data_IF_284461668015
#
_entry.id   IF_284461668015
#
_cell.length_a   1.000
_cell.length_b   1.000
_cell.length_c   1.000
_cell.angle_alpha   90.00
_cell.angle_beta   90.00
_cell.angle_gamma   90.00
#
_symmetry.space_group_name_H-M   'P 1'
#
loop_
_entity.id
_entity.type
_entity.pdbx_description
1 polymer ?
#
# COMPACT_ATOMS: atom_id res chain seq x y z
N UNK A 1 33.04 27.80 13.32
CA UNK A 1 32.93 25.94 13.61
C UNK A 1 31.91 25.61 12.42
N UNK A 2 33.05 25.04 11.48
CA UNK A 2 31.54 24.43 10.60
C UNK A 2 32.15 22.98 11.21
N UNK A 3 30.91 22.59 11.07
CA UNK A 3 30.18 21.35 11.35
C UNK A 3 30.44 20.31 10.73
N UNK A 4 31.64 19.62 10.85
CA UNK A 4 32.07 18.11 10.09
C UNK A 4 31.48 17.82 9.94
N UNK A 5 30.68 17.23 8.66
CA UNK A 5 29.79 16.30 8.19
C UNK A 5 30.30 14.65 8.47
N UNK A 6 29.44 14.65 9.13
CA UNK A 6 29.71 13.16 9.71
C UNK A 6 28.89 12.13 8.62
N UNK A 7 30.35 11.73 8.13
CA UNK A 7 30.31 10.50 7.31
C UNK A 7 29.03 9.45 7.76
N UNK A 8 28.51 9.43 5.99
CA UNK A 8 27.47 8.55 6.60
C UNK A 8 27.14 7.08 5.21
N UNK A 9 27.39 6.11 6.21
CA UNK A 9 27.58 5.34 4.99
C UNK A 9 26.65 4.35 4.51
N UNK A 10 25.49 4.60 5.04
CA UNK A 10 24.42 3.95 4.45
C UNK A 10 23.77 4.89 2.97
N UNK A 11 24.30 6.22 3.49
CA UNK A 11 23.70 6.99 2.63
C UNK A 11 24.47 6.89 1.30
N UNK A 12 25.76 6.79 1.74
CA UNK A 12 26.45 6.62 0.46
C UNK A 12 26.79 5.36 -0.41
N UNK A 13 26.19 4.38 0.44
CA UNK A 13 26.11 2.72 -0.58
C UNK A 13 24.70 3.21 -0.78
N UNK A 14 23.70 3.85 -0.44
CA UNK A 14 22.49 4.29 -1.28
C UNK A 14 22.51 4.77 -2.53
N UNK A 15 23.18 5.78 -2.54
CA UNK A 15 23.40 6.58 -3.67
C UNK A 15 24.13 5.71 -4.50
N UNK A 16 25.42 5.13 -4.42
CA UNK A 16 26.32 4.27 -5.27
C UNK A 16 25.49 2.86 -5.62
N UNK A 17 24.62 2.45 -5.48
CA UNK A 17 23.91 1.70 -5.54
C UNK A 17 22.69 2.19 -7.05
N UNK A 18 22.07 3.03 -6.12
CA UNK A 18 21.11 3.96 -7.41
C UNK A 18 22.24 4.36 -8.62
N UNK A 19 23.22 4.89 -8.65
CA UNK A 19 23.82 5.63 -9.48
C UNK A 19 24.62 3.98 -10.24
N UNK A 20 24.42 3.16 -10.19
CA UNK A 20 25.15 1.87 -10.59
C UNK A 20 24.06 1.00 -11.24
N UNK A 21 22.56 1.38 -10.79
CA UNK A 21 21.25 0.92 -11.66
C UNK A 21 20.96 1.89 -12.31
N UNK A 22 20.98 3.34 -12.59
CA UNK A 22 20.61 4.36 -13.27
C UNK A 22 21.85 3.79 -14.93
N UNK A 23 22.91 3.18 -14.85
CA UNK A 23 23.72 2.87 -15.50
C UNK A 23 22.88 1.96 -16.73
N UNK A 24 22.55 2.35 -17.74
CA UNK A 24 21.86 1.77 -19.14
C UNK A 24 22.18 0.35 -19.31
N UNK A 25 23.69 0.09 -18.86
CA UNK A 25 24.52 -1.54 -19.16
C UNK A 25 24.25 -2.32 -18.07
N UNK A 26 23.84 -1.69 -16.88
CA UNK A 26 23.36 -2.76 -15.34
C UNK A 26 22.10 -3.79 -15.87
N UNK A 27 21.15 -3.29 -17.10
CA UNK A 27 20.03 -4.04 -17.31
C UNK A 27 20.43 -5.38 -17.74
N UNK A 28 22.09 -5.06 -18.92
CA UNK A 28 22.50 -6.04 -19.52
C UNK A 28 23.33 -6.79 -18.76
N UNK A 29 23.35 -6.98 -18.00
CA UNK A 29 24.66 -7.55 -17.07
C UNK A 29 23.73 -8.94 -16.87
N UNK A 30 24.29 -10.50 -16.84
CA UNK A 30 24.48 -11.41 -16.15
C UNK A 30 23.79 -11.16 -14.95
N UNK A 31 22.85 -11.65 -14.37
CA UNK A 31 22.61 -12.11 -13.06
C UNK A 31 23.44 -12.07 -11.95
N UNK A 32 24.21 -13.17 -12.15
CA UNK A 32 25.59 -13.74 -11.28
C UNK A 32 26.62 -12.13 -10.72
N UNK A 33 26.81 -11.33 -12.54
CA UNK A 33 27.57 -10.29 -12.25
C UNK A 33 26.81 -9.27 -11.39
N UNK A 34 25.67 -8.97 -11.84
CA UNK A 34 24.57 -7.98 -10.64
C UNK A 34 24.72 -8.37 -9.58
N UNK A 35 24.38 -9.77 -8.97
CA UNK A 35 24.84 -10.25 -7.76
C UNK A 35 25.67 -10.12 -6.84
N UNK A 36 27.07 -10.03 -7.38
CA UNK A 36 28.33 -10.08 -7.15
C UNK A 36 28.62 -8.16 -7.16
N UNK A 37 28.48 -7.57 -8.03
CA UNK A 37 27.96 -5.93 -7.74
C UNK A 37 27.38 -5.17 -6.58
N UNK A 38 26.19 -5.73 -6.18
CA UNK A 38 25.39 -5.49 -4.92
C UNK A 38 26.28 -6.59 -3.67
N UNK A 39 26.58 -7.40 -4.05
CA UNK A 39 27.68 -8.19 -3.09
C UNK A 39 28.48 -7.11 -1.97
N UNK A 40 29.44 -6.48 -2.98
CA UNK A 40 30.43 -5.59 -2.80
C UNK A 40 30.17 -4.30 -2.03
N UNK A 41 28.96 -3.95 -1.90
CA UNK A 41 28.60 -2.98 -1.34
C UNK A 41 27.47 -3.26 0.08
N UNK A 42 27.53 -4.47 0.83
CA UNK A 42 27.11 -4.65 1.64
C UNK A 42 28.02 -4.00 3.13
N UNK A 43 26.83 -3.45 3.89
CA UNK A 43 27.85 -2.99 5.22
C UNK A 43 27.61 -3.82 6.26
N UNK A 44 28.57 -3.80 7.35
CA UNK A 44 28.55 -4.24 8.35
C UNK A 44 27.97 -3.40 9.36
N UNK A 45 27.04 -3.16 10.28
CA UNK A 45 26.70 -2.21 11.45
C UNK A 45 27.32 -2.88 12.66
N UNK A 46 27.77 -1.70 14.01
CA UNK A 46 28.18 -2.04 14.74
C UNK A 46 28.20 -3.13 15.80
N UNK A 47 26.50 -3.24 15.75
CA UNK A 47 25.68 -4.59 16.42
C UNK A 47 26.06 -5.95 15.52
N UNK A 48 26.97 -5.98 14.87
CA UNK A 48 27.71 -7.22 13.64
C UNK A 48 25.60 -7.92 12.36
N UNK A 49 25.45 -7.19 12.56
CA UNK A 49 24.10 -7.25 11.39
C UNK A 49 24.50 -6.46 10.21
N UNK A 50 24.33 -7.39 9.24
CA UNK A 50 24.82 -7.15 7.27
C UNK A 50 23.55 -6.54 6.84
N UNK A 51 23.91 -5.66 6.18
CA UNK A 51 22.63 -4.13 5.78
C UNK A 51 22.74 -3.87 4.13
N UNK A 52 22.30 -4.66 3.34
CA UNK A 52 22.38 -4.38 1.49
C UNK A 52 21.27 -3.29 1.44
N UNK A 53 21.81 -3.02 0.37
CA UNK A 53 20.23 -1.57 -0.17
C UNK A 53 20.30 -2.64 -2.05
N UNK A 54 19.14 -3.03 -2.06
CA UNK A 54 18.28 -3.99 -3.28
C UNK A 54 18.00 -3.98 -3.79
N UNK A 55 17.44 -4.24 -4.11
CA UNK A 55 15.75 -4.35 -5.20
C UNK A 55 14.72 -3.73 -4.63
N UNK A 56 13.84 -3.12 -5.46
CA UNK A 56 12.96 -2.08 -4.76
C UNK A 56 13.69 -0.42 -4.30
N UNK A 57 14.39 -0.39 -4.37
CA UNK A 57 15.72 0.33 -3.83
C UNK A 57 15.04 0.76 -2.29
N UNK A 58 15.50 -0.69 -1.66
CA UNK A 58 15.15 0.04 -0.70
C UNK A 58 16.01 -1.57 0.25
N UNK A 59 16.63 -0.95 1.59
CA UNK A 59 17.20 -1.63 2.55
C UNK A 59 16.64 -3.00 3.27
N UNK A 60 17.50 -3.92 3.15
CA UNK A 60 17.95 -5.09 3.64
C UNK A 60 18.34 -5.42 4.99
N UNK A 61 18.17 -5.96 6.14
CA UNK A 61 18.93 -6.77 7.07
C UNK A 61 18.83 -8.33 7.16
N UNK A 62 20.06 -9.02 6.97
CA UNK A 62 20.10 -10.33 7.29
C UNK A 62 19.54 -10.86 8.72
N UNK A 63 19.56 -11.60 9.00
CA UNK A 63 18.97 -12.00 10.20
C UNK A 63 19.91 -13.07 10.74
N UNK A 64 20.74 -12.97 11.23
CA UNK A 64 21.91 -13.72 11.98
C UNK A 64 21.90 -15.46 12.53
N UNK A 65 20.38 -15.36 12.63
CA UNK A 65 19.70 -17.05 12.88
C UNK A 65 19.59 -17.51 11.96
N UNK A 66 19.21 -17.24 10.57
CA UNK A 66 19.39 -18.36 9.84
C UNK A 66 19.31 -17.77 8.11
N UNK A 67 20.28 -16.73 8.14
CA UNK A 67 20.69 -16.13 6.87
C UNK A 67 19.98 -15.43 5.88
N UNK A 68 18.34 -15.35 6.63
CA UNK A 68 17.67 -15.00 5.42
C UNK A 68 17.33 -13.28 5.50
N UNK A 69 17.29 -12.70 4.45
CA UNK A 69 17.33 -11.00 4.30
C UNK A 69 15.77 -10.52 3.87
N UNK A 70 15.77 -9.31 5.43
CA UNK A 70 14.30 -9.67 5.52
C UNK A 70 14.37 -7.98 4.91
N UNK A 71 13.28 -7.16 4.52
CA UNK A 71 13.32 -5.73 4.49
C UNK A 71 12.99 -5.27 5.61
N UNK A 72 13.82 -4.20 5.64
CA UNK A 72 14.36 -3.30 7.08
C UNK A 72 14.96 -1.74 6.78
N UNK A 73 13.67 -0.70 7.42
CA UNK A 73 14.06 0.25 7.28
C UNK A 73 15.47 0.92 7.65
N UNK A 74 16.28 1.35 7.23
CA UNK A 74 17.74 1.69 7.97
C UNK A 74 17.41 2.43 9.24
N UNK A 75 18.68 1.83 9.90
CA UNK A 75 18.53 2.89 11.54
C UNK A 75 18.83 4.42 11.20
N UNK A 76 18.16 5.02 12.40
CA UNK A 76 18.12 6.89 12.19
C UNK A 76 19.07 6.79 13.06
N UNK A 77 20.04 6.43 13.92
CA UNK A 77 20.87 6.86 14.77
C UNK A 77 22.05 7.19 14.15
N UNK A 78 22.72 8.51 13.99
CA UNK A 78 23.71 8.69 13.33
C UNK A 78 25.13 8.29 13.64
N UNK A 79 24.95 8.33 14.84
CA UNK A 79 26.28 7.57 15.50
C UNK A 79 26.21 5.71 14.56
N UNK A 80 25.44 5.02 14.62
CA UNK A 80 25.24 3.89 14.61
C UNK A 80 25.49 4.11 12.83
N UNK A 81 25.17 4.87 12.22
CA UNK A 81 25.31 4.73 10.63
C UNK A 81 26.58 5.42 9.85
N UNK A 82 27.32 5.83 10.97
CA UNK A 82 28.48 6.63 11.00
C UNK A 82 29.68 5.09 11.05
N UNK A 83 29.21 4.68 11.94
CA UNK A 83 30.30 3.18 12.51
C UNK A 83 30.49 2.22 11.37
N UNK A 84 29.42 2.31 10.78
CA UNK A 84 28.61 1.08 9.72
C UNK A 84 30.41 1.04 8.89
N UNK A 85 30.67 -0.21 8.13
CA UNK A 85 31.51 -0.73 7.14
C UNK A 85 31.36 -1.28 6.17
N UNK A 86 31.69 -1.08 4.84
CA UNK A 86 32.17 -1.52 3.95
C UNK A 86 32.54 -3.28 3.68
N UNK A 87 31.50 -4.43 3.92
CA UNK A 87 32.36 -5.76 4.34
C UNK A 87 32.43 -6.69 2.85
N UNK A 88 33.25 -7.37 2.66
CA UNK A 88 32.74 -8.51 1.46
C UNK A 88 32.14 -9.53 2.06
N UNK A 89 31.31 -9.50 1.37
CA UNK A 89 30.22 -10.64 1.19
C UNK A 89 30.48 -11.81 0.29
N UNK A 90 30.99 -13.21 0.52
CA UNK A 90 31.46 -14.08 -0.97
C UNK A 90 30.30 -14.77 -0.94
N UNK A 91 29.17 -14.82 -0.12
CA UNK A 91 28.07 -16.14 -0.15
C UNK A 91 27.26 -15.23 -1.26
N UNK A 92 26.37 -15.59 -2.22
CA UNK A 92 25.67 -15.23 -3.04
C UNK A 92 24.48 -15.03 -2.81
N UNK A 93 24.28 -13.49 -3.32
CA UNK A 93 22.74 -13.05 -2.76
C UNK A 93 21.68 -13.49 -3.73
N UNK A 94 20.58 -13.63 -2.95
CA UNK A 94 19.59 -14.19 -3.69
C UNK A 94 19.06 -13.19 -4.44
N UNK A 95 18.68 -13.81 -5.67
CA UNK A 95 18.04 -13.31 -7.01
C UNK A 95 17.28 -12.43 -6.80
N UNK A 96 16.24 -12.26 -5.84
CA UNK A 96 15.24 -11.22 -5.74
C UNK A 96 15.80 -10.14 -4.58
N UNK A 97 17.04 -10.25 -4.20
CA UNK A 97 17.61 -8.79 -3.45
C UNK A 97 18.07 -8.00 -4.79
N UNK A 98 18.30 -8.74 -6.02
CA UNK A 98 19.21 -7.79 -6.90
C UNK A 98 18.00 -6.92 -7.54
N UNK A 99 18.62 -5.79 -7.39
CA UNK A 99 18.22 -4.61 -8.76
C UNK A 99 17.89 -5.24 -10.04
N UNK A 100 16.44 -4.93 -10.94
CA UNK A 100 16.60 -5.17 -12.00
C UNK A 100 16.38 -3.94 -12.64
N UNK A 101 16.53 -2.61 -12.03
CA UNK A 101 16.53 -1.61 -13.03
C UNK A 101 15.72 -0.99 -13.03
N UNK A 102 13.97 -1.34 -13.65
CA UNK A 102 12.39 -0.81 -13.47
C UNK A 102 12.34 -0.67 -12.02
N UNK A 103 12.29 -1.72 -11.13
CA UNK A 103 11.97 -1.58 -9.79
C UNK A 103 12.37 -0.31 -8.40
N UNK A 104 13.73 0.24 -9.17
CA UNK A 104 14.16 1.36 -8.52
C UNK A 104 13.46 2.40 -9.37
N UNK A 105 12.52 2.79 -10.01
CA UNK A 105 11.68 4.35 -10.76
C UNK A 105 10.75 3.63 -10.45
N UNK A 106 10.07 2.71 -10.43
CA UNK A 106 8.41 2.26 -10.08
C UNK A 106 7.73 3.09 -9.10
N UNK A 107 6.84 3.84 -9.96
CA UNK A 107 5.86 4.35 -8.78
C UNK A 107 5.23 3.24 -7.61
N UNK A 108 4.84 3.84 -6.54
CA UNK A 108 4.60 3.18 -5.32
C UNK A 108 3.30 3.26 -5.11
N UNK A 109 2.88 4.15 -5.41
CA UNK A 109 1.74 5.06 -5.06
C UNK A 109 2.10 6.10 -3.86
N UNK A 110 0.44 6.81 -3.83
CA UNK A 110 0.55 7.63 -2.90
C UNK A 110 0.53 7.27 -1.68
N UNK A 111 1.23 7.27 -0.74
CA UNK A 111 0.75 7.10 1.09
C UNK A 111 -0.18 8.29 1.64
N UNK A 112 -0.67 8.66 0.75
CA UNK A 112 -1.43 9.76 1.04
C UNK A 112 -3.07 9.20 1.52
N UNK A 113 -3.59 9.31 2.43
CA UNK A 113 -4.73 8.91 2.88
C UNK A 113 -5.82 9.89 2.06
N UNK A 114 -6.73 9.13 1.70
CA UNK A 114 -7.92 10.29 0.92
C UNK A 114 -8.65 11.21 1.71
N UNK A 115 -8.15 11.11 2.76
CA UNK A 115 -8.59 12.26 4.06
C UNK A 115 -7.80 13.32 4.10
N UNK A 116 -8.17 14.41 3.09
CA UNK A 116 -7.10 14.88 2.83
C UNK A 116 -7.89 16.13 1.81
N UNK A 117 -6.97 16.41 0.38
CA UNK A 117 -7.58 16.82 -1.04
C UNK A 117 -8.67 16.24 -1.39
N UNK A 118 -9.74 15.75 -2.04
CA UNK A 118 -10.39 15.50 -2.56
C UNK A 118 -10.08 14.89 -3.64
N UNK A 119 -10.69 13.62 -4.63
CA UNK A 119 -10.32 13.07 -5.89
C UNK A 119 -10.77 14.50 -6.32
N UNK A 120 -9.60 14.70 -7.81
CA UNK A 120 -9.85 15.64 -8.65
C UNK A 120 -11.07 16.26 -9.39
N UNK A 121 -12.08 16.79 -9.29
CA UNK A 121 -13.13 16.56 -9.97
C UNK A 121 -13.43 16.29 -11.29
N UNK A 122 -12.51 16.16 -12.00
CA UNK A 122 -12.53 15.99 -13.64
C UNK A 122 -11.99 14.48 -13.30
N UNK A 123 -11.51 13.61 -12.63
CA UNK A 123 -11.56 12.15 -12.60
C UNK A 123 -13.22 11.69 -12.01
N UNK A 124 -13.63 12.52 -10.58
CA UNK A 124 -14.71 12.59 -10.27
C UNK A 124 -16.02 12.23 -11.40
N UNK A 125 -15.81 13.61 -12.40
CA UNK A 125 -16.77 13.34 -13.55
C UNK A 125 -16.86 12.35 -14.54
N UNK A 126 -15.51 12.32 -14.36
CA UNK A 126 -15.21 10.80 -15.69
C UNK A 126 -16.06 9.85 -15.26
N UNK A 127 -15.63 9.06 -13.96
CA UNK A 127 -15.88 8.03 -13.32
C UNK A 127 -17.47 8.00 -13.14
N UNK A 128 -18.13 9.20 -12.68
CA UNK A 128 -19.97 9.76 -12.52
C UNK A 128 -20.37 9.15 -14.07
N UNK A 129 -19.83 9.43 -15.06
CA UNK A 129 -19.61 9.37 -16.45
C UNK A 129 -20.41 7.49 -17.15
N UNK A 130 -19.23 7.05 -16.49
CA UNK A 130 -18.95 5.83 -16.45
C UNK A 130 -20.41 5.03 -15.81
N UNK A 131 -20.41 5.44 -14.43
CA UNK A 131 -21.37 4.97 -13.64
C UNK A 131 -22.97 4.61 -14.07
N UNK A 132 -23.04 6.40 -14.28
CA UNK A 132 -24.59 6.48 -15.18
C UNK A 132 -24.66 5.64 -16.71
N UNK A 133 -23.39 5.70 -17.72
CA UNK A 133 -23.83 4.91 -18.93
C UNK A 133 -24.73 3.18 -18.33
N UNK A 134 -24.07 3.02 -17.20
CA UNK A 134 -24.36 1.48 -16.60
C UNK A 134 -25.77 1.20 -15.93
N UNK A 135 -26.37 2.21 -15.55
CA UNK A 135 -27.94 2.64 -14.66
C UNK A 135 -28.71 1.76 -15.22
N UNK A 136 -29.39 0.96 -15.18
CA UNK A 136 -30.54 -0.06 -15.49
C UNK A 136 -30.34 -1.09 -16.14
N UNK A 137 -28.88 -1.50 -16.09
CA UNK A 137 -28.81 -2.87 -17.37
C UNK A 137 -28.99 -4.21 -16.07
N UNK A 138 -29.87 -5.05 -17.34
CA UNK A 138 -30.36 -6.14 -16.45
C UNK A 138 -29.09 -6.76 -15.84
N UNK A 139 -30.09 -7.13 -14.29
CA UNK A 139 -28.85 -8.27 -13.68
C UNK A 139 -29.07 -9.61 -14.31
N UNK A 140 -30.02 -9.97 -15.29
CA UNK A 140 -29.89 -11.16 -15.68
C UNK A 140 -28.81 -11.63 -16.99
N UNK A 141 -28.29 -10.48 -17.57
CA UNK A 141 -27.53 -10.02 -18.52
C UNK A 141 -25.79 -10.19 -17.76
N UNK A 142 -25.99 -9.79 -16.52
CA UNK A 142 -25.21 -8.79 -16.21
C UNK A 142 -25.11 -9.83 -14.29
N UNK A 143 -24.99 -10.72 -14.13
CA UNK A 143 -25.38 -11.14 -12.73
C UNK A 143 -24.23 -10.71 -12.23
N UNK A 144 -24.35 -10.42 -10.97
CA UNK A 144 -23.24 -10.36 -9.44
C UNK A 144 -23.03 -11.21 -8.68
N UNK A 145 -22.53 -11.70 -8.44
CA UNK A 145 -21.83 -12.61 -7.39
C UNK A 145 -20.71 -12.38 -6.47
N UNK A 146 -20.52 -13.83 -5.66
CA UNK A 146 -19.08 -12.77 -4.59
C UNK A 146 -19.52 -11.97 -3.23
N UNK A 147 -17.93 -11.50 -3.04
CA UNK A 147 -18.00 -10.25 -1.83
C UNK A 147 -18.93 -9.49 -2.27
N UNK A 148 -18.97 -8.97 -3.84
CA UNK A 148 -20.14 -7.41 -4.16
C UNK A 148 -21.58 -7.83 -4.11
N UNK A 149 -22.06 -9.18 -4.37
CA UNK A 149 -23.36 -8.96 -3.92
C UNK A 149 -23.80 -8.95 -2.72
N UNK A 150 -23.11 -9.21 -1.44
CA UNK A 150 -23.69 -8.46 -0.41
C UNK A 150 -23.07 -7.00 0.23
N UNK A 151 -22.55 -6.21 -0.88
CA UNK A 151 -22.02 -5.00 -1.02
C UNK A 151 -23.38 -4.00 -1.39
N UNK A 152 -24.08 -4.64 -2.44
CA UNK A 152 -24.54 -4.06 -3.51
C UNK A 152 -26.58 -4.72 -3.61
N UNK A 153 -27.44 -3.57 -3.61
CA UNK A 153 -28.38 -3.91 -3.92
C UNK A 153 -28.66 -4.76 -4.44
N UNK A 154 -29.95 -5.98 -4.52
CA UNK A 154 -30.37 -6.61 -5.25
C UNK A 154 -30.36 -6.90 -6.42
N UNK A 155 -30.96 -5.44 -7.12
CA UNK A 155 -31.71 -4.56 -8.55
C UNK A 155 -30.06 -4.66 -9.14
N UNK A 156 -28.51 -4.09 -8.74
CA UNK A 156 -27.75 -3.77 -9.12
C UNK A 156 -26.84 -4.58 -9.72
N UNK A 157 -26.35 -4.84 -11.37
CA UNK A 157 -25.86 -5.59 -11.78
C UNK A 157 -24.32 -5.39 -11.78
N UNK A 158 -23.99 -6.41 -12.71
CA UNK A 158 -22.34 -6.56 -12.42
C UNK A 158 -21.25 -5.11 -13.15
N UNK A 159 -21.62 -4.76 -14.02
CA UNK A 159 -21.11 -3.45 -14.07
C UNK A 159 -20.74 -2.43 -13.13
N UNK A 160 -21.42 -1.96 -12.48
CA UNK A 160 -21.69 -1.04 -11.35
C UNK A 160 -20.62 -1.38 -10.48
N UNK A 161 -20.29 -2.80 -10.12
CA UNK A 161 -19.67 -3.55 -9.48
C UNK A 161 -17.94 -3.37 -9.95
N UNK A 162 -17.97 -3.75 -11.24
CA UNK A 162 -16.80 -3.62 -11.60
C UNK A 162 -15.96 -2.41 -11.60
N UNK A 163 -17.18 -1.07 -11.87
CA UNK A 163 -16.62 0.56 -11.54
C UNK A 163 -15.79 0.37 -10.21
N UNK A 164 -16.44 0.37 -9.27
CA UNK A 164 -16.46 -0.07 -7.64
C UNK A 164 -15.30 -0.47 -7.38
N UNK A 165 -15.54 -1.86 -7.89
CA UNK A 165 -14.29 -2.73 -7.70
C UNK A 165 -12.84 -2.64 -8.46
N UNK A 166 -12.92 -1.71 -9.64
CA UNK A 166 -11.45 -1.18 -9.99
C UNK A 166 -11.19 0.02 -9.13
N UNK A 167 -12.17 0.62 -8.98
CA UNK A 167 -11.40 1.73 -8.18
C UNK A 167 -10.98 1.40 -6.39
N UNK A 168 -11.73 0.91 -5.73
CA UNK A 168 -10.90 0.17 -4.85
C UNK A 168 -9.98 -0.68 -5.05
N UNK A 169 -9.44 -1.27 -5.83
CA UNK A 169 -8.66 -2.36 -6.46
C UNK A 169 -7.86 -1.15 -6.83
N UNK A 170 -7.56 0.05 -7.39
CA UNK A 170 -6.40 0.45 -8.03
C UNK A 170 -6.16 1.85 -6.67
N UNK A 171 -6.70 1.97 -5.54
CA UNK A 171 -6.51 2.60 -4.52
C UNK A 171 -5.36 1.95 -3.47
N UNK A 172 -4.52 2.64 -2.97
CA UNK A 172 -3.19 2.44 -2.50
C UNK A 172 -3.96 2.00 -1.27
N UNK A 173 -4.69 2.80 -0.20
CA UNK A 173 -4.97 2.97 0.89
C UNK A 173 -6.51 3.61 1.06
N UNK A 174 -7.39 2.86 0.98
CA UNK A 174 -8.99 3.49 0.68
C UNK A 174 -9.29 4.07 1.52
N UNK A 175 -8.78 5.00 2.56
CA UNK A 175 -9.70 5.75 3.51
C UNK A 175 -10.02 7.27 3.03
N UNK A 176 -11.34 7.15 2.73
CA UNK A 176 -11.60 8.70 2.48
C UNK A 176 -12.78 9.32 3.52
N UNK A 177 -12.57 10.55 2.94
CA UNK A 177 -13.50 11.66 3.43
C UNK A 177 -14.95 10.69 3.34
N UNK A 178 -15.73 11.55 4.52
CA UNK A 178 -17.02 10.81 4.61
C UNK A 178 -18.23 11.66 3.36
N UNK A 179 -17.64 12.58 3.09
CA UNK A 179 -18.07 13.80 2.17
C UNK A 179 -17.87 13.32 0.88
N UNK A 180 -16.52 12.12 0.15
CA UNK A 180 -16.17 12.17 -0.76
C UNK A 180 -17.15 12.09 -1.46
N UNK A 181 -17.08 13.07 -2.69
CA UNK A 181 -17.81 12.92 -4.26
C UNK A 181 -17.82 11.80 -5.15
N UNK A 182 -16.58 10.92 -5.23
CA UNK A 182 -16.04 9.88 -5.82
C UNK A 182 -16.94 8.64 -5.12
N UNK A 183 -17.08 8.63 -3.49
CA UNK A 183 -18.01 7.49 -3.35
C UNK A 183 -19.26 7.62 -3.09
N UNK A 184 -20.05 8.98 -2.53
CA UNK A 184 -21.73 9.47 -2.89
C UNK A 184 -21.83 9.18 -4.15
N UNK A 185 -21.30 9.18 -4.92
CA UNK A 185 -22.36 8.62 -6.50
C UNK A 185 -22.43 7.41 -6.08
N UNK A 186 -22.40 6.46 -5.21
CA UNK A 186 -22.72 5.08 -5.46
C UNK A 186 -24.13 4.85 -4.85
N UNK A 187 -24.20 5.86 -3.60
CA UNK A 187 -24.98 5.78 -2.61
C UNK A 187 -26.22 4.88 -3.14
N UNK A 188 -26.89 4.93 -4.38
CA UNK A 188 -28.01 4.88 -4.98
C UNK A 188 -28.31 3.43 -5.02
N UNK A 189 -26.62 2.36 -5.36
CA UNK A 189 -26.64 1.02 -5.59
C UNK A 189 -26.09 0.59 -4.17
N UNK A 190 -25.88 0.97 -3.11
CA UNK A 190 -25.32 0.10 -2.25
C UNK A 190 -26.50 -0.59 -1.46
N UNK A 191 -26.53 -1.79 -0.90
CA UNK A 191 -27.52 -2.61 -0.21
C UNK A 191 -27.63 -2.08 1.32
N UNK A 192 -26.93 -1.02 1.69
CA UNK A 192 -26.54 -0.35 3.01
C UNK A 192 -25.64 0.97 2.82
N UNK A 193 -25.92 1.70 3.53
CA UNK A 193 -25.45 3.54 3.45
C UNK A 193 -23.60 2.73 4.07
N UNK A 194 -22.82 3.39 3.15
CA UNK A 194 -21.32 3.29 3.81
C UNK A 194 -21.11 3.86 5.05
N UNK A 195 -20.63 2.97 5.86
CA UNK A 195 -20.24 3.51 7.36
C UNK A 195 -19.17 4.67 7.33
N UNK A 196 -19.14 5.72 8.24
CA UNK A 196 -18.75 6.59 8.48
C UNK A 196 -19.23 7.81 8.08
N UNK A 197 -20.57 7.66 7.92
CA UNK A 197 -20.97 9.08 7.14
C UNK A 197 -20.45 10.54 8.33
N UNK A 198 -20.19 10.24 9.56
CA UNK A 198 -20.03 11.38 10.26
C UNK A 198 -18.09 12.30 9.87
N UNK A 199 -17.23 10.97 9.43
CA UNK A 199 -15.87 11.78 9.13
C UNK A 199 -15.13 11.41 8.21
N UNK A 200 -15.11 9.74 8.42
CA UNK A 200 -13.97 8.58 7.62
C UNK A 200 -14.47 7.26 7.35
N UNK A 201 -14.54 7.37 5.86
CA UNK A 201 -15.00 5.74 5.44
C UNK A 201 -13.62 5.04 5.46
N UNK A 202 -13.63 4.03 5.82
CA UNK A 202 -12.83 2.96 6.17
C UNK A 202 -13.62 1.74 5.01
N UNK A 203 -12.82 2.12 3.91
CA UNK A 203 -13.31 1.17 3.19
C UNK A 203 -12.36 -0.22 2.70
N UNK A 204 -12.52 -1.37 2.70
CA UNK A 204 -11.64 -2.43 2.13
C UNK A 204 -11.12 -2.43 0.80
N UNK A 205 -9.91 -2.39 0.67
CA UNK A 205 -9.47 -2.92 -1.07
C UNK A 205 -9.98 -3.76 -1.84
N UNK A 206 -10.59 -3.53 -2.94
CA UNK A 206 -11.47 -4.91 -3.62
C UNK A 206 -10.11 -6.17 -3.82
N UNK A 207 -10.26 -7.19 -4.19
CA UNK A 207 -9.41 -8.20 -4.38
C UNK A 207 -9.39 -8.34 -5.91
N UNK A 208 -8.30 -8.90 -6.62
CA UNK A 208 -7.99 -9.00 -8.34
C UNK A 208 -9.22 -10.80 -8.19
N UNK A 209 -8.98 -11.14 -7.09
CA UNK A 209 -9.88 -12.23 -7.67
C UNK A 209 -11.20 -11.87 -7.37
N UNK A 210 -11.65 -10.71 -6.86
CA UNK A 210 -13.61 -10.08 -7.22
C UNK A 210 -13.13 -9.58 -9.01
N UNK A 211 -12.32 -8.91 -9.20
CA UNK A 211 -12.58 -8.71 -10.45
C UNK A 211 -12.59 -9.59 -11.83
N UNK A 212 -11.62 -10.60 -11.31
CA UNK A 212 -11.17 -11.48 -12.51
C UNK A 212 -12.84 -12.59 -12.20
N UNK A 213 -13.12 -12.87 -11.35
CA UNK A 213 -14.64 -13.16 -11.74
C UNK A 213 -15.81 -12.78 -11.73
N UNK A 214 -15.89 -11.89 -12.20
CA UNK A 214 -16.70 -10.91 -13.16
C UNK A 214 -16.61 -11.33 -14.70
N UNK A 215 -15.06 -10.91 -14.89
CA UNK A 215 -14.74 -11.53 -15.79
C UNK A 215 -15.20 -13.54 -16.27
N UNK A 216 -14.43 -13.86 -15.56
CA UNK A 216 -14.43 -15.30 -15.27
C UNK A 216 -15.99 -15.82 -15.33
N UNK A 217 -17.03 -15.66 -14.69
CA UNK A 217 -18.36 -16.02 -14.92
C UNK A 217 -18.74 -15.28 -15.86
N UNK A 218 -19.14 -14.59 -16.57
CA UNK A 218 -19.23 -14.41 -17.99
C UNK A 218 -18.85 -15.34 -19.31
N UNK A 219 -17.56 -15.77 -19.36
CA UNK A 219 -16.93 -16.52 -19.85
C UNK A 219 -17.55 -18.03 -19.88
N UNK A 220 -17.77 -18.57 -18.50
CA UNK A 220 -18.18 -19.95 -18.47
C UNK A 220 -19.20 -20.03 -18.19
N UNK A 221 -20.54 -18.94 -18.59
CA UNK A 221 -21.80 -19.09 -18.58
C UNK A 221 -21.99 -18.38 -20.64
N UNK A 222 -21.00 -18.76 -21.37
CA UNK A 222 -20.93 -18.78 -21.98
C UNK A 222 -21.42 -17.50 -23.09
N UNK A 223 -20.94 -16.20 -21.88
CA UNK A 223 -21.30 -15.08 -22.76
C UNK A 223 -19.80 -14.18 -22.53
N UNK A 224 -19.00 -14.68 -23.50
CA UNK A 224 -17.63 -13.71 -23.43
C UNK A 224 -17.89 -12.55 -24.10
N UNK A 225 -18.66 -11.98 -24.54
CA UNK A 225 -18.70 -10.64 -25.02
C UNK A 225 -18.84 -9.84 -23.92
N UNK A 226 -19.61 -10.07 -23.12
CA UNK A 226 -20.58 -9.47 -21.77
C UNK A 226 -19.20 -9.76 -21.28
N UNK A 227 -18.20 -10.58 -20.72
CA UNK A 227 -17.05 -10.72 -20.02
C UNK A 227 -16.12 -9.81 -20.30
N UNK A 228 -15.75 -9.25 -21.81
CA UNK A 228 -15.27 -8.56 -22.43
C UNK A 228 -15.82 -7.07 -22.22
N UNK A 229 -16.55 -6.95 -22.14
CA UNK A 229 -17.49 -4.99 -21.82
C UNK A 229 -17.26 -5.29 -20.75
N UNK A 230 -17.15 -5.94 -19.66
CA UNK A 230 -17.17 -5.78 -18.07
C UNK A 230 -15.31 -5.47 -17.73
N UNK A 231 -14.47 -5.88 -18.58
CA UNK A 231 -13.28 -5.91 -18.94
C UNK A 231 -12.83 -4.67 -19.37
N UNK A 232 -13.53 -3.91 -20.35
CA UNK A 232 -13.26 -2.62 -21.31
C UNK A 232 -14.19 -1.65 -20.25
N UNK A 233 -14.96 -2.11 -19.32
CA UNK A 233 -15.33 -0.85 -18.31
C UNK A 233 -14.47 -0.63 -16.98
N UNK A 234 -13.36 -2.15 -16.84
CA UNK A 234 -12.23 -1.70 -15.72
C UNK A 234 -11.14 -1.06 -16.49
N UNK A 235 -10.96 -1.26 -17.68
CA UNK A 235 -9.95 -0.92 -18.40
C UNK A 235 -10.67 1.21 -18.78
N UNK A 236 -11.79 1.20 -18.52
CA UNK A 236 -12.03 3.07 -18.93
C UNK A 236 -12.23 3.39 -17.46
N UNK A 237 -12.80 2.73 -16.54
CA UNK A 237 -12.67 3.11 -15.26
C UNK A 237 -10.97 3.17 -14.37
N UNK A 238 -9.92 2.50 -15.15
CA UNK A 238 -8.36 2.45 -14.82
C UNK A 238 -8.09 3.76 -15.36
N UNK A 239 -8.17 3.65 -16.65
CA UNK A 239 -7.70 4.98 -17.53
C UNK A 239 -8.07 6.59 -16.77
N UNK A 240 -9.84 6.71 -16.38
CA UNK A 240 -10.29 7.46 -15.61
C UNK A 240 -9.65 8.24 -14.34
N UNK A 241 -8.77 6.69 -13.42
CA UNK A 241 -8.32 7.69 -12.39
C UNK A 241 -6.44 7.58 -12.51
N UNK A 242 -5.79 6.78 -13.33
CA UNK A 242 -4.64 6.79 -13.72
C UNK A 242 -3.53 8.31 -14.07
N UNK A 243 -4.83 9.53 -13.99
CA UNK A 243 -4.22 10.70 -13.41
C UNK A 243 -3.54 10.88 -12.29
N UNK A 244 -3.76 10.72 -11.17
CA UNK A 244 -3.77 10.60 -9.54
C UNK A 244 -3.15 9.73 -9.15
N UNK A 245 -2.03 9.99 -8.56
CA UNK A 245 -0.88 9.11 -7.69
C UNK A 245 -1.51 8.42 -6.80
N UNK A 246 -2.50 8.19 -6.24
CA UNK A 246 -3.50 7.41 -5.24
C UNK A 246 -3.65 6.50 -6.33
N UNK A 247 -4.04 6.49 -7.51
CA UNK A 247 -4.42 5.33 -8.22
C UNK A 247 -3.83 4.22 -9.08
N UNK A 248 -2.96 5.61 -9.90
CA UNK A 248 -1.70 5.36 -10.97
C UNK A 248 -1.06 3.56 -11.40
N UNK A 249 -0.51 3.67 -9.74
CA UNK A 249 0.81 2.40 -10.18
C UNK A 249 -0.37 1.36 -9.92
N UNK A 250 -1.31 1.14 -9.54
CA UNK A 250 -2.77 -0.02 -9.72
C UNK A 250 -3.20 0.23 -11.31
N UNK A 251 -3.74 1.04 -11.30
CA UNK A 251 -3.97 2.05 -12.63
C UNK A 251 -3.66 1.16 -13.95
N UNK A 252 -2.52 1.28 -13.91
CA UNK A 252 -1.31 1.32 -15.08
C UNK A 252 -0.84 -0.11 -14.97
N UNK A 253 -0.56 -1.03 -14.00
CA UNK A 253 -1.06 -2.40 -13.76
C UNK A 253 -2.12 -3.06 -14.24
N UNK A 254 -3.32 -2.64 -14.33
CA UNK A 254 -5.19 -3.53 -14.37
C UNK A 254 -4.58 -3.25 -15.96
N UNK A 255 -4.61 -1.86 -16.54
CA UNK A 255 -4.65 -1.70 -17.89
C UNK A 255 -3.22 -2.76 -18.54
N UNK A 256 -1.97 -2.85 -18.21
CA UNK A 256 -1.32 -3.78 -18.66
C UNK A 256 -1.63 -5.24 -18.72
N UNK A 257 -2.54 -5.44 -17.36
CA UNK A 257 -2.45 -6.96 -17.51
C UNK A 257 -3.91 -6.89 -18.23
N UNK A 258 -5.16 -6.34 -18.55
CA UNK A 258 -6.43 -6.58 -18.95
C UNK A 258 -5.84 -6.21 -20.56
N UNK A 259 -5.18 -5.66 -21.32
CA UNK A 259 -4.75 -5.42 -22.49
C UNK A 259 -4.63 -6.26 -23.52
N UNK A 260 -4.49 -7.78 -23.38
CA UNK A 260 -4.49 -8.95 -24.34
C UNK A 260 -6.03 -9.22 -24.31
N UNK A 261 -6.35 -8.81 -23.26
CA UNK A 261 -7.87 -9.70 -23.51
C UNK A 261 -8.54 -8.44 -24.24
N UNK A 262 -8.75 -7.17 -24.48
CA UNK A 262 -9.55 -6.46 -25.20
C UNK A 262 -9.09 -6.39 -26.28
N UNK A 263 -7.71 -7.19 -26.39
CA UNK A 263 -6.76 -7.03 -27.91
C UNK A 263 -7.36 -8.45 -28.38
N UNK A 264 -8.02 -9.02 -27.42
CA UNK A 264 -8.37 -10.71 -28.31
C UNK A 264 -6.81 -11.58 -28.70
N UNK A 265 -5.88 -11.28 -28.06
CA UNK A 265 -4.33 -11.62 -28.72
C UNK A 265 -3.99 -12.62 -27.78
N UNK A 266 -4.24 -13.07 -26.55
CA UNK A 266 -4.55 -13.99 -25.62
C UNK A 266 -5.47 -14.77 -25.36
N UNK A 267 -5.15 -16.46 -24.56
CA UNK A 267 -5.86 -17.39 -24.25
C UNK A 267 -6.86 -17.07 -23.27
N UNK A 268 -7.18 -16.12 -22.93
CA UNK A 268 -7.86 -15.61 -21.60
C UNK A 268 -9.75 -16.21 -21.86
N UNK A 269 -10.38 -16.20 -22.82
CA UNK A 269 -11.18 -17.12 -22.87
C UNK A 269 -10.99 -18.67 -22.60
N UNK A 270 -10.11 -19.37 -23.40
CA UNK A 270 -9.67 -20.28 -22.78
C UNK A 270 -9.50 -20.87 -21.40
N UNK A 271 -8.60 -19.72 -20.91
CA UNK A 271 -7.71 -19.81 -19.25
C UNK A 271 -9.34 -20.08 -18.34
N UNK A 272 -10.11 -18.87 -18.55
CA UNK A 272 -11.79 -18.89 -17.82
C UNK A 272 -12.12 -19.79 -17.47
N UNK A 273 -12.01 -21.00 -18.23
CA UNK A 273 -12.66 -22.46 -18.25
C UNK A 273 -12.07 -23.15 -17.35
N UNK A 274 -10.54 -23.15 -16.86
CA UNK A 274 -10.18 -23.43 -15.92
C UNK A 274 -10.07 -22.77 -14.49
N UNK A 275 -11.27 -21.99 -14.47
CA UNK A 275 -11.03 -20.93 -13.29
C UNK A 275 -10.98 -19.54 -13.09
N UNK A 276 -11.36 -18.93 -12.08
CA UNK A 276 -11.23 -17.40 -11.97
C UNK A 276 -9.36 -17.55 -11.06
N UNK A 277 -8.83 -18.66 -10.50
CA UNK A 277 -7.76 -18.30 -10.45
C UNK A 277 -6.36 -18.31 -11.44
N UNK A 278 -6.77 -19.37 -12.45
CA UNK A 278 -6.10 -19.63 -13.24
C UNK A 278 -6.26 -17.84 -14.81
N UNK A 279 -7.10 -17.07 -14.24
CA UNK A 279 -6.97 -16.29 -15.27
C UNK A 279 -6.34 -15.18 -14.52
N UNK A 280 -6.71 -14.84 -13.20
CA UNK A 280 -5.52 -14.52 -12.44
C UNK A 280 -4.09 -14.73 -12.27
N UNK A 281 -3.58 -15.59 -12.37
CA UNK A 281 -2.50 -15.87 -12.57
C UNK A 281 -2.10 -15.60 -14.16
N UNK A 282 -2.77 -15.74 -15.16
CA UNK A 282 -2.71 -15.46 -16.29
C UNK A 282 -2.49 -13.83 -16.32
N UNK A 283 -3.71 -12.96 -15.56
CA UNK A 283 -3.41 -11.78 -15.69
C UNK A 283 -2.08 -11.00 -14.54
N UNK A 284 -2.21 -11.31 -13.86
CA UNK A 284 -0.75 -11.30 -12.99
C UNK A 284 0.83 -11.03 -13.49
N UNK A 285 0.64 -12.75 -14.55
CA UNK A 285 1.94 -12.75 -14.87
C UNK A 285 2.38 -11.78 -16.71
N UNK A 286 1.43 -10.85 -16.44
CA UNK A 286 1.71 -9.60 -17.61
C UNK A 286 2.21 -8.30 -17.21
N UNK A 287 2.22 -8.50 -15.67
CA UNK A 287 3.14 -7.43 -14.93
C UNK A 287 4.37 -7.84 -14.38
N UNK A 288 5.16 -6.93 -14.06
CA UNK A 288 6.36 -7.62 -13.37
C UNK A 288 6.56 -7.46 -12.44
N UNK A 289 6.91 -8.50 -11.54
CA UNK A 289 6.64 -9.10 -9.91
C UNK A 289 6.52 -8.16 -8.93
N UNK A 290 6.83 -6.80 -9.22
CA UNK A 290 7.26 -5.48 -8.19
C UNK A 290 6.45 -4.75 -8.35
N UNK A 291 5.28 -5.12 -9.30
CA UNK A 291 3.76 -3.89 -9.16
C UNK A 291 2.91 -4.57 -9.07
N UNK A 292 2.92 -6.02 -8.71
CA UNK A 292 1.86 -6.69 -8.35
C UNK A 292 1.91 -7.71 -7.04
N UNK A 293 3.17 -7.48 -6.33
CA UNK A 293 2.93 -7.78 -5.00
C UNK A 293 1.98 -7.76 -4.04
N UNK A 294 1.10 -7.00 -4.01
CA UNK A 294 -0.10 -6.96 -2.86
C UNK A 294 -0.84 -8.09 -3.24
N UNK A 295 -1.01 -8.52 -4.45
CA UNK A 295 -2.00 -9.85 -5.17
C UNK A 295 -1.04 -11.27 -5.24
N UNK A 296 0.61 -10.74 -5.84
CA UNK A 296 1.03 -12.06 -5.67
C UNK A 296 1.55 -12.52 -4.57
N UNK A 297 2.15 -11.79 -3.37
CA UNK A 297 3.03 -11.63 -2.23
C UNK A 297 2.43 -11.41 -0.93
N UNK A 298 1.44 -11.55 -0.21
CA UNK A 298 1.14 -10.94 0.61
C UNK A 298 2.05 -10.08 2.00
N UNK A 299 3.09 -11.09 2.15
CA UNK A 299 4.00 -10.94 3.21
C UNK A 299 5.31 -10.36 2.77
N UNK A 300 5.63 -9.96 1.31
CA UNK A 300 6.37 -8.83 0.96
C UNK A 300 5.79 -7.81 0.75
N UNK A 301 4.43 -8.13 0.31
CA UNK A 301 3.37 -6.18 0.45
C UNK A 301 3.74 -5.91 2.02
N UNK A 302 3.16 -6.59 2.91
CA UNK A 302 3.38 -6.28 4.24
C UNK A 302 4.74 -5.58 4.86
N UNK A 303 5.48 -6.46 4.67
CA UNK A 303 7.06 -5.67 4.08
C UNK A 303 6.96 -4.33 3.58
N UNK A 304 6.76 -4.38 2.50
CA UNK A 304 6.89 -3.16 1.95
C UNK A 304 5.63 -1.82 2.61
N UNK A 305 4.99 -2.04 3.08
CA UNK A 305 3.71 -1.18 4.14
C UNK A 305 4.47 -0.80 5.17
N UNK A 306 4.98 -1.69 6.24
CA UNK A 306 5.62 -1.60 7.04
C UNK A 306 6.66 -0.28 7.16
N UNK A 307 7.83 -0.81 5.96
CA UNK A 307 8.78 0.13 5.55
C UNK A 307 7.91 1.52 5.48
N UNK A 308 7.34 2.06 4.43
CA UNK A 308 6.44 3.05 4.15
C UNK A 308 5.81 3.75 5.73
N UNK A 309 5.41 2.94 6.50
CA UNK A 309 4.66 3.60 7.64
C UNK A 309 6.14 4.25 8.35
N UNK A 310 6.93 3.63 8.38
CA UNK A 310 8.26 3.37 9.12
C UNK A 310 9.04 4.88 8.26
N UNK A 311 8.99 5.07 7.07
CA UNK A 311 9.35 6.37 6.18
C UNK A 311 7.96 7.13 6.36
N UNK A 312 7.12 6.92 6.43
CA UNK A 312 5.70 8.32 7.13
C UNK A 312 5.94 8.90 8.68
N UNK A 313 7.03 7.88 9.47
CA UNK A 313 7.06 8.51 10.77
C UNK A 313 8.75 9.00 10.70
N UNK A 314 9.46 9.27 10.04
CA UNK A 314 11.19 10.06 9.58
C UNK A 314 10.91 11.27 10.48
N UNK A 315 9.75 11.92 10.32
CA UNK A 315 10.19 13.27 11.54
C UNK A 315 10.53 13.25 12.55
N UNK A 316 10.33 12.19 13.32
CA UNK A 316 10.61 11.32 14.50
C UNK A 316 12.37 11.84 15.11
N UNK A 317 12.94 11.44 13.76
CA UNK A 317 14.11 11.09 14.18
C UNK A 317 14.58 12.06 14.84
N UNK A 318 14.56 14.01 14.20
CA UNK A 318 15.04 14.94 14.99
C UNK A 318 14.60 15.00 16.57
N UNK A 319 13.30 14.27 16.79
CA UNK A 319 12.95 14.19 18.15
C UNK A 319 13.52 13.09 19.23
N UNK A 320 14.55 12.40 18.78
CA UNK A 320 15.47 11.89 19.19
C UNK A 320 14.72 10.15 19.39
N UNK A 321 13.21 9.79 18.61
CA UNK A 321 12.49 8.75 18.81
C UNK A 321 12.77 7.79 17.60
N UNK A 322 13.11 6.52 17.77
CA UNK A 322 13.64 5.60 16.87
C UNK A 322 12.11 5.37 15.45
N UNK A 323 11.97 6.02 14.61
CA UNK A 323 10.90 6.21 13.51
C UNK A 323 10.87 4.05 13.36
N UNK A 324 11.02 2.84 13.56
CA UNK A 324 11.18 1.91 13.36
C UNK A 324 10.47 0.94 14.93
N UNK A 325 11.16 1.46 15.93
CA UNK A 325 10.42 0.99 17.37
C UNK A 325 9.30 1.66 16.98
N UNK A 326 8.74 2.74 16.75
CA UNK A 326 7.12 3.33 17.10
C UNK A 326 6.69 2.90 16.04
N UNK A 327 6.69 2.79 14.69
CA UNK A 327 6.06 1.74 13.80
C UNK A 327 5.40 0.29 14.51
N UNK A 328 6.23 -0.12 14.98
CA UNK A 328 6.38 -1.74 15.46
C UNK A 328 5.14 -1.58 16.79
N UNK A 329 5.26 -0.59 17.41
CA UNK A 329 4.74 -0.44 18.72
C UNK A 329 2.98 0.36 18.36
N UNK A 330 2.80 1.04 17.15
CA UNK A 330 1.33 1.06 16.62
C UNK A 330 1.33 -0.03 15.75
N UNK A 331 1.58 -0.76 14.93
CA UNK A 331 0.83 -2.37 14.86
C UNK A 331 0.62 -2.36 15.41
N UNK A 332 1.33 -3.26 17.20
CA UNK A 332 1.06 -3.87 18.18
C UNK A 332 0.10 -3.52 19.29
N UNK A 333 -0.65 -1.76 19.12
CA UNK A 333 -1.68 -1.40 18.88
C UNK A 333 -2.95 -1.69 18.20
N UNK A 334 -3.02 -2.12 16.51
CA UNK A 334 -3.87 -2.43 16.05
C UNK A 334 -3.95 -3.98 16.12
N UNK A 335 -3.00 -4.57 16.26
CA UNK A 335 -3.12 -6.14 16.60
C UNK A 335 -3.68 -6.42 18.03
N UNK A 336 -3.43 -5.53 18.45
CA UNK A 336 -4.05 -5.99 20.28
C UNK A 336 -5.20 -5.55 19.92
N UNK A 337 -5.87 -4.35 19.40
CA UNK A 337 -7.17 -4.19 19.31
C UNK A 337 -8.02 -5.46 18.82
N UNK A 338 -7.78 -5.54 17.57
CA UNK A 338 -8.43 -6.50 16.14
C UNK A 338 -7.93 -7.89 16.54
N UNK A 339 -6.99 -8.31 16.42
CA UNK A 339 -6.26 -9.71 16.18
C UNK A 339 -5.12 -9.85 17.16
N UNK A 340 -4.93 -9.93 18.34
CA UNK A 340 -3.81 -10.10 18.90
C UNK A 340 -2.88 -11.71 18.53
N UNK A 341 -3.95 -12.67 18.17
CA UNK A 341 -3.12 -13.91 17.32
C UNK A 341 -2.81 -13.62 16.26
N UNK A 342 -3.01 -12.06 15.70
CA UNK A 342 -2.50 -12.39 13.59
C UNK A 342 -0.77 -11.65 13.92
N UNK A 343 -0.59 -11.56 15.10
CA UNK A 343 1.69 -11.68 15.15
C UNK A 343 1.55 -12.39 14.86
N UNK A 344 1.69 -13.89 15.58
CA UNK A 344 2.20 -15.38 15.11
C UNK A 344 2.79 -15.32 13.36
N UNK A 345 1.58 -14.94 12.33
CA UNK A 345 1.86 -14.86 11.18
C UNK A 345 2.77 -14.04 10.41
N UNK A 346 2.62 -12.61 10.87
CA UNK A 346 3.43 -12.08 10.98
C UNK A 346 5.24 -11.69 11.18
N UNK A 347 5.30 -12.22 12.58
CA UNK A 347 6.49 -12.50 12.66
C UNK A 347 7.66 -13.14 11.56
N UNK A 348 7.74 -14.11 10.90
CA UNK A 348 8.37 -14.47 9.92
C UNK A 348 9.19 -13.37 9.02
N UNK A 349 7.90 -12.67 8.65
CA UNK A 349 7.90 -11.48 7.83
C UNK A 349 8.62 -10.16 7.99
N UNK A 350 9.23 -10.19 9.93
CA UNK A 350 9.77 -8.75 10.46
C UNK A 350 11.36 -9.18 10.38
N UNK A 351 12.30 -8.56 10.50
CA UNK A 351 13.56 -8.71 10.89
C UNK A 351 13.96 -8.77 12.18
N UNK A 352 14.42 -9.39 13.15
CA UNK A 352 14.95 -10.42 13.82
C UNK A 352 14.33 -8.80 14.99
N UNK A 353 15.17 -7.21 15.07
CA UNK A 353 15.15 -6.79 15.74
C UNK A 353 13.47 -5.88 16.14
N UNK A 354 13.03 -5.91 14.64
CA UNK A 354 11.13 -5.44 14.92
C UNK A 354 10.66 -7.00 15.56
N UNK A 355 10.87 -8.21 15.04
CA UNK A 355 10.21 -9.48 15.70
C UNK A 355 10.30 -8.99 16.93
N UNK A 356 11.48 -9.04 18.01
CA UNK A 356 11.72 -8.75 19.07
C UNK A 356 10.77 -7.48 19.70
N UNK A 357 11.18 -6.70 19.68
CA UNK A 357 9.99 -5.25 19.41
C UNK A 357 8.15 -5.84 19.93
N UNK A 358 7.73 -6.35 18.43
CA UNK A 358 6.51 -6.32 18.47
C UNK A 358 6.53 -7.91 19.56
N UNK A 359 7.02 -8.39 19.37
CA UNK A 359 6.94 -9.16 20.81
C UNK A 359 6.73 -9.38 22.36
N UNK A 360 7.69 -8.07 22.81
CA UNK A 360 7.68 -7.78 23.94
C UNK A 360 6.77 -6.54 23.89
N UNK A 361 6.27 -6.00 23.08
CA UNK A 361 5.22 -4.73 23.05
C UNK A 361 3.95 -5.64 23.62
N UNK A 362 3.60 -6.72 23.07
CA UNK A 362 2.40 -7.46 23.30
C UNK A 362 2.23 -8.11 24.28
N UNK A 363 3.47 -8.79 25.02
CA UNK A 363 3.51 -9.23 26.03
C UNK A 363 3.65 -8.53 27.66
N UNK A 364 4.43 -7.17 27.20
CA UNK A 364 4.26 -6.53 28.51
C UNK A 364 3.74 -5.01 28.43
N UNK A 365 2.09 -5.29 29.40
CA UNK A 365 1.84 -4.22 28.92
C UNK A 365 2.55 -3.05 30.23
N UNK A 366 3.91 -3.04 30.74
CA UNK A 366 4.43 -1.89 31.13
C UNK A 366 5.75 -1.52 30.15
N UNK A 367 5.57 -2.11 29.29
CA UNK A 367 6.64 -1.42 28.43
C UNK A 367 6.50 -0.32 28.13
N UNK A 368 7.40 0.36 28.00
CA UNK A 368 7.64 1.69 27.64
C UNK A 368 7.01 2.68 26.25
N UNK A 369 6.84 1.38 25.06
CA UNK A 369 7.05 1.74 23.90
C UNK A 369 5.36 1.65 23.60
N UNK A 370 4.67 1.04 24.47
CA UNK A 370 3.46 1.20 24.72
C UNK A 370 2.36 2.74 24.92
N UNK A 371 3.03 3.44 25.65
CA UNK A 371 2.82 5.16 25.54
C UNK A 371 2.43 5.93 24.22
N UNK A 372 3.40 5.20 23.01
CA UNK A 372 3.19 5.49 21.44
C UNK A 372 1.62 4.84 21.30
N UNK A 373 0.76 4.49 22.30
CA UNK A 373 -0.38 3.38 21.60
C UNK A 373 -1.50 4.90 21.78
N UNK A 374 -2.53 5.11 20.75
CA UNK A 374 -3.37 5.78 21.05
C UNK A 374 -4.19 5.55 22.04
N UNK A 375 -4.93 6.72 22.88
CA UNK A 375 -5.45 6.62 24.17
C UNK A 375 -6.55 7.37 23.91
N UNK A 376 -8.09 7.04 24.17
CA UNK A 376 -9.27 7.98 24.01
C UNK A 376 -9.18 8.20 22.51
N UNK A 377 -8.70 7.47 21.26
CA UNK A 377 -8.75 8.00 20.32
C UNK A 377 -8.37 8.88 19.65
N UNK A 378 -7.18 8.71 20.60
CA UNK A 378 -5.98 10.17 19.97
C UNK A 378 -4.42 9.47 20.46
N UNK A 379 -3.68 10.58 19.35
CA UNK A 379 -2.44 10.30 19.41
C UNK A 379 -1.59 10.63 20.35
N UNK A 380 -0.21 10.27 20.85
CA UNK A 380 0.47 11.26 21.94
C UNK A 380 0.96 11.90 21.37
N UNK A 381 0.59 13.06 21.99
CA UNK A 381 1.59 14.24 21.35
C UNK A 381 3.12 14.46 20.77
N UNK A 382 3.93 13.52 21.45
CA UNK A 382 5.29 13.68 21.21
C UNK A 382 5.34 12.77 19.25
N UNK A 383 3.94 12.13 18.79
CA UNK A 383 4.27 11.08 17.86
C UNK A 383 3.26 12.51 16.08
N UNK A 384 2.99 13.67 17.07
CA UNK A 384 2.52 14.64 16.38
C UNK A 384 3.09 14.59 14.96
N UNK A 385 2.43 14.55 13.80
CA UNK A 385 3.26 15.11 12.55
C UNK A 385 3.44 16.68 12.41
N UNK A 386 4.50 17.10 11.60
CA UNK A 386 4.64 18.48 11.57
C UNK A 386 3.57 19.35 10.65
N UNK A 387 2.76 19.17 10.09
CA UNK A 387 1.87 19.71 9.27
C UNK A 387 1.20 18.40 8.31
N UNK A 388 0.12 19.02 7.76
CA UNK A 388 -1.00 18.23 6.75
C UNK A 388 -0.45 17.04 6.41
N UNK A 389 0.97 17.23 5.56
CA UNK A 389 0.72 16.58 4.32
C UNK A 389 1.52 15.14 4.63
N UNK A 390 2.28 15.28 5.88
CA UNK A 390 3.17 14.62 7.00
C UNK A 390 1.84 13.43 7.62
N UNK A 391 0.57 14.27 8.39
CA UNK A 391 -0.62 13.88 9.10
C UNK A 391 -1.33 12.80 8.07
N UNK A 392 -1.40 13.42 6.27
CA UNK A 392 -1.83 12.39 5.89
C UNK A 392 -0.96 11.13 4.98
N UNK A 393 -0.23 11.42 4.57
CA UNK A 393 1.50 10.19 4.63
C UNK A 393 1.15 9.00 5.50
N UNK A 394 1.59 9.69 6.75
CA UNK A 394 0.99 8.68 8.06
C UNK A 394 0.07 7.69 8.17
N UNK A 395 -1.24 8.62 8.29
CA UNK A 395 -2.24 8.01 7.58
C UNK A 395 -2.28 6.99 6.71
N UNK A 396 -2.01 7.00 5.18
CA UNK A 396 -2.52 6.02 4.62
C UNK A 396 -1.26 5.30 4.63
N UNK A 397 -0.14 5.42 4.83
CA UNK A 397 0.49 4.55 5.34
C UNK A 397 0.21 3.52 6.34
N UNK A 398 -0.30 4.04 7.61
CA UNK A 398 -0.40 3.38 8.55
C UNK A 398 -1.75 2.09 8.53
N UNK A 399 -2.86 2.78 7.76
CA UNK A 399 -3.87 2.13 7.08
C UNK A 399 -3.75 0.98 6.20
N UNK A 400 -2.59 1.48 4.69
CA UNK A 400 -2.05 0.51 3.79
C UNK A 400 -1.56 -0.70 4.78
N UNK A 401 -0.65 -0.47 5.87
CA UNK A 401 0.22 -1.58 6.52
C UNK A 401 -0.69 -2.67 7.14
N UNK A 402 -2.15 -1.62 8.11
CA UNK A 402 -3.34 -2.25 8.51
C UNK A 402 -3.99 -3.45 7.16
N UNK A 403 -4.22 -3.21 6.57
CA UNK A 403 -4.66 -3.87 4.84
C UNK A 403 -4.10 -4.42 4.94
N UNK A 404 -2.56 -4.56 4.63
CA UNK A 404 -1.58 -5.91 4.39
C UNK A 404 -1.79 -6.61 5.33
N UNK A 405 -1.57 -6.39 6.54
CA UNK A 405 -1.61 -7.57 8.14
C UNK A 405 -2.93 -8.29 7.89
N UNK A 406 -3.64 -7.52 7.96
CA UNK A 406 -5.11 -8.35 6.94
C UNK A 406 -5.37 -9.36 6.09
N UNK A 407 -5.02 -8.74 4.99
CA UNK A 407 -4.55 -9.97 4.20
C UNK A 407 -3.54 -11.05 4.58
N UNK A 408 -2.54 -10.35 4.91
CA UNK A 408 -1.37 -11.60 5.22
C UNK A 408 -2.22 -12.88 6.25
N UNK A 409 -2.52 -12.22 6.87
CA UNK A 409 -3.30 -13.03 8.19
C UNK A 409 -5.24 -13.77 7.99
N UNK A 410 -5.41 -13.22 6.98
CA UNK A 410 -7.08 -13.68 6.93
C UNK A 410 -7.82 -12.65 7.92
N UNK A 411 -7.72 -11.77 8.51
CA UNK A 411 -8.08 -11.16 9.18
C UNK A 411 -8.97 -10.28 8.41
N UNK A 412 -10.49 -10.04 9.36
CA UNK A 412 -11.26 -8.99 8.69
C UNK A 412 -10.78 -7.36 9.04
N UNK A 413 -11.00 -6.79 8.12
CA UNK A 413 -10.83 -5.00 8.12
C UNK A 413 -11.52 -4.61 9.06
N UNK A 414 -11.34 -4.05 10.45
CA UNK A 414 -12.47 -3.50 11.23
C UNK A 414 -13.41 -2.62 10.47
N UNK A 415 -14.13 -2.29 10.47
CA UNK A 415 -15.52 -1.50 10.22
C UNK A 415 -15.14 0.17 10.63
N UNK A 416 -14.67 0.43 11.71
CA UNK A 416 -13.95 1.83 12.38
C UNK A 416 -12.39 1.99 11.99
N UNK A 417 -12.21 1.05 10.87
CA UNK A 417 -10.80 1.85 11.06
C UNK A 417 -9.72 0.76 11.78
N UNK A 418 -8.07 1.07 11.66
CA UNK A 418 -7.46 1.22 12.66
C UNK A 418 -7.24 1.86 14.24
N UNK A 419 -6.92 1.48 15.06
CA UNK A 419 -6.91 2.18 16.30
C UNK A 419 -5.92 3.18 15.62
N UNK A 420 -5.15 3.20 15.12
CA UNK A 420 -3.60 3.77 14.69
C UNK A 420 -4.59 4.85 13.65
N UNK A 421 -4.87 4.33 12.82
CA UNK A 421 -5.21 5.28 11.71
C UNK A 421 -6.51 5.96 12.15
N UNK A 422 -7.48 5.79 13.04
CA UNK A 422 -8.41 6.08 13.42
C UNK A 422 -7.85 7.49 14.47
N UNK A 423 -7.00 7.45 15.07
CA UNK A 423 -6.74 8.04 15.86
C UNK A 423 -5.69 9.28 15.51
N UNK A 424 -4.93 9.41 13.68
CA UNK A 424 -4.56 10.41 13.11
C UNK A 424 -5.71 11.25 12.52
N UNK A 425 -7.14 10.71 12.20
CA UNK A 425 -7.98 11.54 11.29
C UNK A 425 -8.81 12.52 12.36
N UNK A 426 -8.81 12.40 14.00
CA UNK A 426 -8.90 13.55 14.39
C UNK A 426 -8.07 14.65 14.61
N UNK A 427 -6.73 14.83 14.03
CA UNK A 427 -5.85 16.03 13.97
C UNK A 427 -6.11 16.75 12.47
N UNK A 428 -6.47 15.96 11.22
CA UNK A 428 -6.46 16.46 9.79
C UNK A 428 -8.00 16.55 10.10
N UNK A 429 -9.19 16.52 10.85
CA UNK A 429 -9.96 17.18 10.55
C UNK A 429 -10.54 18.42 11.14
N UNK A 430 -9.67 18.86 12.78
CA UNK A 430 -9.58 19.66 13.10
C UNK A 430 -8.43 21.16 12.59
N UNK A 431 -7.50 20.36 11.39
CA UNK A 431 -6.38 21.06 10.64
C UNK A 431 -7.30 21.64 9.32
N UNK A 432 -8.59 21.39 8.97
CA UNK A 432 -9.69 21.61 8.16
C UNK A 432 -10.06 23.18 7.94
N UNK A 433 -9.16 23.63 6.88
CA UNK A 433 -9.17 25.46 6.70
C UNK A 433 -9.72 25.20 5.09
N UNK A 434 -11.04 24.24 5.07
CA UNK A 434 -11.85 25.32 4.20
C UNK A 434 -12.50 26.45 4.16
N UNK A 435 -11.96 27.28 2.87
CA UNK A 435 -12.70 28.16 2.58
C UNK A 435 -13.91 27.86 2.17
N UNK A 436 -15.32 28.08 3.13
CA UNK A 436 -16.49 28.14 2.60
C UNK A 436 -16.69 29.01 1.33
N UNK A 437 -17.15 28.07 0.15
CA UNK A 437 -17.35 28.61 -1.24
C UNK A 437 -18.28 29.71 -0.53
N UNK A 438 -18.04 31.12 -1.26
CA UNK A 438 -18.57 32.13 -0.83
C UNK A 438 -18.34 33.33 0.20
N UNK A 439 -17.65 32.97 1.23
CA UNK A 439 -17.22 33.69 2.60
C UNK A 439 -15.85 34.80 2.43
N UNK A 440 -15.80 35.51 1.32
CA UNK A 440 -14.67 36.42 1.05
C UNK A 440 -15.33 37.79 2.39
N UNK A 441 -14.90 37.00 3.44
CA UNK A 441 -14.66 38.12 4.77
C UNK A 441 -14.15 38.24 5.70
N UNK A 442 -12.95 39.48 5.60
CA UNK A 442 -11.73 39.83 6.62
C UNK A 442 -13.01 40.04 8.11
N UNK A 443 -12.64 38.75 9.11
CA UNK A 443 -12.67 39.84 10.35
C UNK A 443 -11.68 39.32 11.11
N UNK A 444 -11.31 40.10 12.17
CA UNK A 444 -9.59 39.60 13.33
C UNK A 444 -9.91 38.62 13.99
N UNK A 445 -9.06 37.85 14.25
CA UNK A 445 -9.04 37.07 15.62
C UNK A 445 -9.25 37.69 16.56
N UNK A 446 -9.51 37.48 17.61
CA UNK A 446 -9.51 37.86 19.15
C UNK A 446 -8.94 37.03 19.94
N UNK A 447 -8.09 36.70 20.59
CA UNK A 447 -7.84 36.00 21.27
C UNK A 447 -8.03 34.70 21.58
#
# INVERSE_FOLDING_TARGET
MTAVRQWDCFDAIESDVRAMVADHRWAALPLPARAQAVALRTLAAPDGGRWLFGAHARWYRQDPADGRWHLAAPPADPGFRAAAQVVQVTSMISPHLVPGGPDFTADRGSVQGFVGPDVPPEITERVRELVIAQRGRRREDFPLTGPFADLFAREVASPVAAVWGTLMWCAYAPAFDGNEVLLSMFGEFLARPLPGDEWVRWLPAASLDDLVALYGERVRAGHPEAGLRLVALMADTADAVRGDRRFRPRAESLLTMIEPVLRRTGPDPSVAHYGDDAVRQAWLSRCPPHVTLPDSSPGEHFQHALYDLVQALGFLVPKGADPRAVAVSLLAADLAASAPRAADVLYPWLDPELRHILHVVLTDPSHPLRGCWPRSGELHSALHPPDRASAAALLGAAYATGLAWCRLSGTTVPDRGFVTASALVHRLTHERDDPIPGISGTFPRHF
#
